data_IF_412250195521
#
_entry.id   IF_412250195521
#
_cell.length_a   1.000
_cell.length_b   1.000
_cell.length_c   1.000
_cell.angle_alpha   90.00
_cell.angle_beta   90.00
_cell.angle_gamma   90.00
#
_symmetry.space_group_name_H-M   'P 1'
#
loop_
_entity.id
_entity.type
_entity.pdbx_description
1 polymer ?
#
# COMPACT_ATOMS: atom_id res chain seq x y z
N UNK A 1 13.77 12.10 21.04
CA UNK A 1 13.37 12.95 20.31
C UNK A 1 12.35 13.00 19.71
N UNK A 2 11.01 13.52 19.86
CA UNK A 2 9.63 13.73 19.01
C UNK A 2 10.10 14.16 17.64
N UNK A 3 10.05 12.91 16.87
CA UNK A 3 10.20 13.18 15.44
C UNK A 3 8.64 14.18 14.98
N UNK A 4 8.82 15.42 14.58
CA UNK A 4 7.76 16.56 14.32
C UNK A 4 6.76 15.36 13.47
N UNK A 5 6.15 14.84 13.54
CA UNK A 5 4.92 14.88 12.29
C UNK A 5 4.57 15.93 11.45
N UNK A 6 5.02 15.40 10.15
CA UNK A 6 4.59 16.82 9.26
C UNK A 6 3.28 16.73 8.97
N UNK A 7 2.29 17.56 9.32
CA UNK A 7 1.22 18.25 9.15
C UNK A 7 1.02 18.48 7.60
N UNK A 8 0.03 18.33 7.39
CA UNK A 8 -0.53 19.24 5.93
C UNK A 8 -1.68 20.22 5.95
N UNK A 9 -2.22 21.28 4.81
CA UNK A 9 -3.40 21.84 4.73
C UNK A 9 -4.45 20.99 5.29
N UNK A 10 -4.64 19.93 4.77
CA UNK A 10 -5.62 19.29 5.96
C UNK A 10 -5.82 18.38 6.75
N UNK A 11 -4.87 17.92 7.43
CA UNK A 11 -4.10 17.04 8.73
C UNK A 11 -3.53 18.20 9.79
N UNK A 12 -3.74 17.78 11.04
CA UNK A 12 -3.00 18.03 11.93
C UNK A 12 -1.85 17.31 12.00
N UNK A 13 -1.88 16.54 11.92
CA UNK A 13 -0.96 14.95 12.07
C UNK A 13 -1.12 14.06 10.58
N UNK A 14 -0.13 13.59 9.98
CA UNK A 14 -0.25 12.60 8.92
C UNK A 14 -0.64 11.17 9.00
N UNK A 15 -1.16 10.63 8.45
CA UNK A 15 -1.35 9.19 8.60
C UNK A 15 -0.74 8.30 9.66
N UNK A 16 -1.09 7.50 10.04
CA UNK A 16 -0.28 6.14 11.16
C UNK A 16 -1.36 5.26 11.40
N UNK A 17 -0.75 4.25 11.37
CA UNK A 17 -1.89 2.57 11.92
C UNK A 17 -2.75 3.04 13.04
N UNK A 18 -2.43 4.30 13.63
CA UNK A 18 -2.95 4.20 15.08
C UNK A 18 -3.73 5.40 15.05
N UNK A 19 -3.88 6.90 14.10
CA UNK A 19 -4.45 7.79 14.06
C UNK A 19 -5.74 7.49 13.22
N UNK A 20 -5.93 6.41 12.50
CA UNK A 20 -6.97 6.43 11.02
C UNK A 20 -8.54 7.20 11.54
N UNK A 21 -9.03 7.20 12.65
CA UNK A 21 -10.29 7.83 13.18
C UNK A 21 -10.04 9.64 13.40
N UNK A 22 -9.03 9.63 13.56
CA UNK A 22 -8.61 10.89 13.62
C UNK A 22 -8.90 12.17 12.49
N UNK A 23 -7.82 11.09 11.34
CA UNK A 23 -7.11 11.31 10.50
C UNK A 23 -8.27 11.64 9.34
N UNK A 24 -9.14 10.70 9.52
CA UNK A 24 -10.64 10.51 8.52
C UNK A 24 -11.14 11.59 8.88
N UNK A 25 -11.59 11.75 10.00
CA UNK A 25 -12.28 12.82 10.29
C UNK A 25 -11.87 14.39 9.76
N UNK A 26 -10.70 14.57 9.85
CA UNK A 26 -10.06 15.86 9.24
C UNK A 26 -9.64 15.97 7.84
N UNK A 27 -9.62 14.92 7.12
CA UNK A 27 -9.73 14.64 5.47
C UNK A 27 -11.06 14.95 5.18
N UNK A 28 -11.90 14.23 5.74
CA UNK A 28 -13.21 14.29 5.36
C UNK A 28 -13.54 15.82 5.68
N UNK A 29 -13.72 16.20 6.57
CA UNK A 29 -14.18 17.73 6.34
C UNK A 29 -13.71 18.48 6.01
N UNK A 30 -12.45 18.70 5.55
CA UNK A 30 -11.52 19.33 4.23
C UNK A 30 -11.76 18.89 3.12
N UNK A 31 -12.03 17.67 2.81
CA UNK A 31 -12.96 17.44 1.08
C UNK A 31 -14.66 18.26 1.09
N UNK A 32 -15.03 17.79 2.08
CA UNK A 32 -16.39 18.38 2.26
C UNK A 32 -16.14 19.98 1.58
N UNK A 33 -15.48 20.65 2.87
CA UNK A 33 -15.10 21.82 2.33
C UNK A 33 -14.62 22.26 1.07
N UNK A 34 -13.81 21.54 0.08
CA UNK A 34 -13.07 21.86 -1.49
C UNK A 34 -14.49 21.46 -2.18
N UNK A 35 -15.56 20.71 -1.28
CA UNK A 35 -16.67 19.89 -2.73
C UNK A 35 -16.16 18.88 -3.24
N UNK A 36 -15.05 18.30 -2.73
CA UNK A 36 -14.99 16.82 -3.39
C UNK A 36 -14.91 15.43 -2.67
N UNK A 37 -15.78 15.30 -1.55
CA UNK A 37 -16.57 14.56 -0.70
C UNK A 37 -17.09 13.51 -1.48
N UNK A 38 -18.02 14.01 -2.20
CA UNK A 38 -18.99 13.45 -3.06
C UNK A 38 -18.23 12.56 -4.13
N UNK A 39 -16.71 12.46 -4.17
CA UNK A 39 -16.28 11.71 -5.38
C UNK A 39 -15.50 10.42 -4.16
N UNK A 40 -15.01 10.31 -3.57
CA UNK A 40 -14.59 9.41 -2.36
C UNK A 40 -16.43 8.95 -1.72
N UNK A 41 -16.97 9.31 -1.07
CA UNK A 41 -18.24 8.76 -1.37
C UNK A 41 -19.15 8.19 -1.95
N UNK A 42 -19.68 8.54 -3.54
CA UNK A 42 -20.03 7.75 -4.72
C UNK A 42 -19.83 6.10 -4.66
N UNK A 43 -20.89 5.76 -4.52
CA UNK A 43 -20.92 4.37 -4.87
C UNK A 43 -21.18 3.58 -5.87
N UNK A 44 -21.42 4.54 -6.99
CA UNK A 44 -21.33 4.62 -8.51
C UNK A 44 -20.38 5.37 -8.91
N UNK A 45 -19.44 4.34 -10.42
CA UNK A 45 -18.33 4.34 -11.16
C UNK A 45 -18.51 6.10 -11.09
N UNK A 46 -17.05 6.50 -12.26
CA UNK A 46 -17.00 7.39 -13.32
C UNK A 46 -17.94 7.73 -14.12
N UNK A 47 -18.84 8.88 -14.43
CA UNK A 47 -19.83 8.99 -15.55
C UNK A 47 -19.46 9.05 -16.29
N UNK A 48 -20.50 7.97 -17.24
CA UNK A 48 -19.51 7.64 -18.47
C UNK A 48 -19.81 8.77 -19.89
N UNK A 49 -18.32 8.77 -20.24
CA UNK A 49 -18.15 9.96 -20.72
C UNK A 49 -18.62 9.85 -22.58
N UNK A 50 -19.82 8.76 -22.57
CA UNK A 50 -20.64 9.42 -24.09
C UNK A 50 -22.06 10.42 -23.38
N UNK A 51 -21.99 10.43 -22.16
CA UNK A 51 -23.20 11.12 -21.64
C UNK A 51 -22.54 12.25 -21.59
N UNK A 52 -21.81 13.25 -21.06
CA UNK A 52 -21.50 14.04 -21.14
C UNK A 52 -20.29 14.58 -20.90
N UNK A 53 -18.97 15.19 -21.75
CA UNK A 53 -17.33 15.24 -21.98
C UNK A 53 -17.26 16.40 -20.42
N UNK A 54 -18.15 17.31 -20.58
CA UNK A 54 -17.56 18.18 -19.46
C UNK A 54 -18.17 17.36 -18.12
N UNK A 55 -18.54 16.92 -17.62
CA UNK A 55 -19.06 16.52 -16.67
C UNK A 55 -18.11 15.38 -16.16
N UNK A 56 -17.50 14.42 -17.29
CA UNK A 56 -16.52 13.56 -17.02
C UNK A 56 -15.02 14.28 -17.13
N UNK A 57 -14.65 15.23 -17.61
CA UNK A 57 -13.74 16.25 -17.09
C UNK A 57 -13.81 17.05 -15.77
N UNK A 58 -14.65 17.59 -15.06
CA UNK A 58 -15.11 17.97 -14.30
C UNK A 58 -14.84 16.78 -13.01
N UNK A 59 -15.43 15.74 -13.39
CA UNK A 59 -15.41 14.46 -12.01
C UNK A 59 -13.67 13.97 -12.11
N UNK A 60 -13.34 13.76 -13.72
CA UNK A 60 -11.48 13.65 -13.18
C UNK A 60 -11.01 14.91 -12.74
N UNK A 61 -11.15 15.70 -12.68
CA UNK A 61 -10.34 17.12 -11.94
C UNK A 61 -10.39 17.09 -10.45
N UNK A 62 -12.06 16.69 -10.02
CA UNK A 62 -12.18 16.50 -7.95
C UNK A 62 -11.73 15.06 -7.89
N UNK A 63 -11.66 13.99 -8.65
CA UNK A 63 -11.17 12.66 -8.44
C UNK A 63 -9.02 13.12 -8.37
N UNK A 64 -8.42 13.86 -9.16
CA UNK A 64 -7.40 13.84 -8.79
C UNK A 64 -7.35 14.99 -8.08
N UNK A 65 -7.91 16.13 -6.89
CA UNK A 65 -8.02 16.84 -6.36
C UNK A 65 -8.08 16.20 -5.15
N UNK A 66 -9.14 15.28 -4.80
CA UNK A 66 -9.09 14.27 -3.08
C UNK A 66 -8.20 13.90 -3.39
N UNK A 67 -8.11 12.77 -4.32
CA UNK A 67 -6.42 11.52 -4.35
C UNK A 67 -5.29 12.66 -3.70
N UNK A 68 -5.17 13.82 -4.32
CA UNK A 68 -3.83 14.65 -3.94
C UNK A 68 -3.88 14.81 -2.27
N UNK A 69 -5.09 15.21 -2.15
CA UNK A 69 -5.32 15.22 -0.43
C UNK A 69 -5.29 14.17 0.36
N UNK A 70 -5.64 13.24 0.24
CA UNK A 70 -5.17 12.01 0.61
C UNK A 70 -3.71 11.47 0.54
N UNK A 71 -2.96 11.25 -0.46
CA UNK A 71 -1.32 11.32 -0.52
C UNK A 71 -0.75 12.16 0.51
N UNK A 72 -1.16 13.61 0.54
CA UNK A 72 -0.40 14.58 0.80
C UNK A 72 -0.28 14.02 3.03
N UNK A 73 -1.78 14.11 3.03
CA UNK A 73 -2.04 13.69 4.35
C UNK A 73 -1.33 12.68 5.18
N UNK A 74 -1.36 11.26 4.03
CA UNK A 74 -0.84 10.31 4.61
C UNK A 74 0.36 10.10 4.57
N UNK A 75 1.61 10.90 4.58
CA UNK A 75 2.93 10.62 5.02
C UNK A 75 3.31 10.38 3.29
N UNK A 76 5.14 9.88 3.46
CA UNK A 76 5.70 9.57 2.49
C UNK A 76 5.46 7.80 2.36
N UNK A 77 5.54 7.75 3.78
CA UNK A 77 5.54 5.96 3.25
C UNK A 77 4.43 5.21 3.46
N UNK A 78 3.21 6.23 3.46
CA UNK A 78 1.65 5.32 3.39
C UNK A 78 1.62 6.01 1.79
N UNK A 79 1.71 6.96 1.80
CA UNK A 79 2.03 7.48 0.13
C UNK A 79 1.91 6.51 -0.61
N UNK A 80 3.20 5.93 -0.50
CA UNK A 80 3.74 5.19 -1.50
C UNK A 80 3.52 3.52 -1.80
N UNK A 81 2.62 3.12 -1.04
CA UNK A 81 1.18 2.14 -0.22
C UNK A 81 0.32 2.37 -1.66
N UNK A 82 -0.04 3.68 -1.62
CA UNK A 82 -1.30 3.76 -2.62
C UNK A 82 -1.11 4.53 -3.87
N UNK A 83 0.18 4.74 -4.25
CA UNK A 83 1.07 5.26 -5.30
C UNK A 83 0.49 4.78 -7.44
N UNK A 84 -0.06 3.52 -6.56
CA UNK A 84 -0.64 2.62 -7.91
C UNK A 84 -2.35 3.12 -7.81
N UNK A 85 -2.62 3.12 -6.89
CA UNK A 85 -4.64 3.89 -6.87
C UNK A 85 -4.71 4.92 -7.63
N UNK A 86 -5.32 4.99 -8.78
CA UNK A 86 -5.94 6.01 -9.67
C UNK A 86 -7.13 6.92 -8.90
N UNK A 87 -8.19 6.41 -8.20
CA UNK A 87 -8.92 6.96 -7.79
C UNK A 87 -9.12 6.97 -6.08
N UNK A 88 -9.57 8.12 -5.78
CA UNK A 88 -9.47 8.96 -4.73
C UNK A 88 -10.46 7.72 -3.44
N UNK A 89 -11.18 7.36 -4.06
CA UNK A 89 -12.00 6.29 -3.45
C UNK A 89 -11.80 5.15 -3.07
N UNK A 90 -10.84 4.98 -3.92
CA UNK A 90 -9.73 3.42 -3.94
C UNK A 90 -9.26 3.68 -2.58
N UNK A 91 -8.33 4.81 -2.96
CA UNK A 91 -7.13 5.02 -2.11
C UNK A 91 -8.05 5.36 -0.50
N UNK A 92 -9.05 5.58 -0.36
CA UNK A 92 -9.91 6.02 1.26
C UNK A 92 -10.17 4.58 1.83
N UNK A 93 -10.39 3.81 0.77
CA UNK A 93 -10.94 2.54 1.21
C UNK A 93 -9.61 1.34 1.70
N UNK A 94 -8.75 1.24 0.49
CA UNK A 94 -8.05 0.82 0.60
C UNK A 94 -6.88 1.18 1.94
N UNK A 95 -7.09 2.21 2.30
CA UNK A 95 -6.07 2.96 3.59
C UNK A 95 -7.36 2.74 4.74
N UNK A 96 -8.21 2.16 4.81
CA UNK A 96 -9.38 2.34 5.81
C UNK A 96 -9.57 0.76 5.68
N UNK A 97 -9.13 -0.04 5.09
CA UNK A 97 -8.81 -1.81 5.07
C UNK A 97 -7.52 -2.48 5.96
N UNK A 98 -6.11 -1.13 5.32
CA UNK A 98 -4.72 -1.45 6.53
C UNK A 98 -4.72 -0.87 7.07
N UNK A 99 -5.89 0.40 7.95
CA UNK A 99 -5.67 0.25 8.98
C UNK A 99 -6.77 -0.38 10.30
N UNK A 100 -7.63 -1.19 9.64
CA UNK A 100 -8.19 -2.16 10.50
C UNK A 100 -7.42 -3.62 10.43
N UNK A 101 -6.79 -3.50 9.98
CA UNK A 101 -5.52 -4.71 10.71
C UNK A 101 -4.66 -4.73 11.32
N UNK A 102 -4.78 -5.89 12.23
CA UNK A 102 -4.56 -5.87 13.88
C UNK A 102 -3.16 -6.28 13.68
N UNK A 103 -2.59 -5.40 14.44
CA UNK A 103 -0.77 -5.36 14.58
C UNK A 103 -0.33 -6.68 14.48
N UNK A 104 -1.21 -7.32 15.42
CA UNK A 104 -0.79 -8.68 15.73
C UNK A 104 -0.11 -9.77 14.58
N UNK A 105 -1.01 -9.66 13.05
CA UNK A 105 -1.48 -10.29 12.33
C UNK A 105 0.52 -9.91 11.63
N UNK A 106 0.75 -8.92 11.39
CA UNK A 106 1.92 -8.50 10.69
C UNK A 106 3.15 -8.19 11.90
N UNK A 107 3.30 -8.23 13.18
CA UNK A 107 4.31 -7.44 13.52
C UNK A 107 5.28 -9.06 13.49
N UNK A 108 6.46 -8.68 13.44
CA UNK A 108 7.47 -9.92 13.57
C UNK A 108 8.01 -10.03 14.67
N UNK A 109 8.27 -11.12 15.17
CA UNK A 109 9.35 -11.14 16.63
C UNK A 109 11.15 -11.13 16.18
N UNK A 110 11.63 -10.54 16.33
CA UNK A 110 12.59 -10.12 16.21
C UNK A 110 13.74 -11.87 15.86
N UNK A 111 13.63 -12.84 15.95
CA UNK A 111 13.78 -13.76 16.19
C UNK A 111 13.58 -14.77 14.96
N UNK A 112 12.40 -14.60 14.19
CA UNK A 112 12.14 -15.17 13.27
C UNK A 112 12.73 -15.20 11.72
N UNK A 113 13.43 -16.60 11.96
CA UNK A 113 14.12 -16.49 10.44
C UNK A 113 13.32 -16.63 8.83
N UNK A 114 13.89 -16.37 7.91
CA UNK A 114 13.26 -15.56 6.56
C UNK A 114 12.23 -16.75 6.22
N UNK A 115 12.49 -18.14 6.42
CA UNK A 115 11.56 -19.40 6.20
C UNK A 115 10.03 -19.15 6.98
N UNK A 116 10.34 -19.13 7.84
CA UNK A 116 8.94 -19.06 9.33
C UNK A 116 8.38 -17.98 8.90
N UNK A 117 8.77 -16.49 8.47
CA UNK A 117 8.18 -15.01 8.33
C UNK A 117 7.38 -15.91 6.91
N UNK A 118 8.05 -16.27 5.99
CA UNK A 118 7.24 -16.74 5.04
C UNK A 118 6.19 -17.22 4.86
N UNK A 119 6.46 -18.49 5.22
CA UNK A 119 5.57 -19.34 5.51
C UNK A 119 4.24 -19.00 6.38
N UNK A 120 4.62 -18.34 7.25
CA UNK A 120 3.35 -17.13 8.22
C UNK A 120 2.68 -16.40 7.05
N UNK A 121 3.24 -15.52 6.14
CA UNK A 121 3.02 -14.37 5.31
C UNK A 121 2.11 -14.81 4.53
N UNK A 122 2.83 -16.33 3.79
CA UNK A 122 2.22 -16.81 2.68
C UNK A 122 0.79 -17.19 3.47
N UNK A 123 0.55 -17.89 4.03
CA UNK A 123 -0.59 -17.94 4.96
C UNK A 123 -2.26 -17.19 5.50
N UNK A 124 -1.36 -15.93 5.43
CA UNK A 124 -2.32 -14.49 5.41
C UNK A 124 -2.21 -14.37 4.44
N UNK A 125 -1.40 -14.12 3.42
CA UNK A 125 -2.28 -13.95 1.76
C UNK A 125 -3.31 -14.68 1.09
N UNK A 126 -2.78 -15.90 1.57
CA UNK A 126 -4.14 -16.83 0.96
C UNK A 126 -5.44 -16.78 2.06
N UNK A 127 -5.27 -16.83 2.98
CA UNK A 127 -6.34 -16.53 3.86
C UNK A 127 -7.27 -15.05 3.57
N UNK A 128 -6.51 -14.02 2.71
CA UNK A 128 -7.24 -12.90 2.38
C UNK A 128 -7.11 -12.54 0.80
N UNK A 129 -7.11 -13.49 0.03
CA UNK A 129 -6.85 -13.58 -1.33
C UNK A 129 -5.92 -12.48 -1.69
N UNK A 130 -4.80 -12.56 -1.28
CA UNK A 130 -3.59 -11.45 -1.56
C UNK A 130 -2.42 -12.67 -2.15
N UNK A 131 -2.35 -13.66 -2.06
CA UNK A 131 -1.26 -14.53 -2.51
C UNK A 131 -1.22 -14.19 -3.69
N UNK A 132 -2.25 -14.44 -4.65
CA UNK A 132 -2.19 -14.26 -6.35
C UNK A 132 -1.22 -12.71 -6.85
N UNK A 133 -1.05 -12.12 -5.95
CA UNK A 133 -0.36 -10.49 -6.35
C UNK A 133 0.95 -10.84 -6.28
N UNK A 134 1.47 -11.77 -4.80
CA UNK A 134 2.90 -11.87 -4.77
C UNK A 134 3.51 -13.00 -5.63
N UNK A 135 2.64 -13.92 -5.92
CA UNK A 135 2.77 -15.08 -6.93
C UNK A 135 2.89 -14.67 -8.20
N UNK A 136 2.43 -13.80 -8.79
CA UNK A 136 2.06 -13.58 -10.12
C UNK A 136 3.22 -13.34 -10.87
N UNK A 137 2.77 -14.22 -11.91
CA UNK A 137 3.79 -15.10 -13.04
C UNK A 137 3.50 -14.06 -14.58
N UNK A 138 2.45 -13.16 -14.22
CA UNK A 138 2.02 -11.95 -15.44
C UNK A 138 2.45 -10.32 -14.94
N UNK A 139 2.08 -9.41 -16.00
CA UNK A 139 2.44 -8.21 -15.57
C UNK A 139 1.45 -7.97 -14.83
N UNK A 140 1.33 -6.84 -14.16
CA UNK A 140 -0.05 -5.87 -13.62
C UNK A 140 -0.81 -5.97 -15.40
N UNK A 141 -2.39 -6.09 -14.48
CA UNK A 141 -3.14 -5.23 -15.81
C UNK A 141 -2.80 -3.33 -15.77
N UNK A 142 -3.01 -3.17 -17.30
CA UNK A 142 -2.91 -1.92 -17.60
C UNK A 142 -4.64 -1.10 -17.39
N UNK A 143 -4.70 -0.23 -17.06
CA UNK A 143 -5.85 0.78 -16.62
C UNK A 143 -6.53 1.02 -17.63
N UNK A 144 -5.62 1.36 -19.08
CA UNK A 144 -6.04 1.40 -20.43
C UNK A 144 -7.09 -0.15 -20.96
N UNK A 145 -6.78 -0.90 -20.60
CA UNK A 145 -6.86 -2.55 -20.94
C UNK A 145 -8.14 -3.00 -20.04
N UNK A 146 -8.04 -3.19 -18.86
CA UNK A 146 -9.20 -2.93 -18.04
C UNK A 146 -8.85 -2.66 -16.81
N UNK A 147 -9.59 -1.19 -16.76
CA UNK A 147 -9.87 -0.71 -15.06
C UNK A 147 -10.49 -1.09 -14.53
N UNK A 148 -11.48 -1.45 -14.55
CA UNK A 148 -11.89 -2.61 -13.13
C UNK A 148 -10.73 -3.45 -12.50
N UNK A 149 -10.24 -4.39 -13.54
CA UNK A 149 -8.98 -5.63 -12.88
C UNK A 149 -7.74 -4.83 -12.44
N UNK A 150 -7.89 -3.61 -12.71
CA UNK A 150 -6.37 -2.39 -12.47
C UNK A 150 -6.59 -1.94 -11.21
N UNK A 151 -8.17 -1.71 -10.65
CA UNK A 151 -8.71 -1.43 -9.68
C UNK A 151 -8.71 -2.44 -8.76
N UNK A 152 -8.93 -3.24 -9.17
CA UNK A 152 -9.27 -4.24 -8.28
C UNK A 152 -7.65 -5.50 -7.55
N UNK A 153 -6.71 -4.77 -8.41
CA UNK A 153 -5.16 -5.22 -8.84
C UNK A 153 -4.66 -4.05 -7.78
N UNK A 154 -4.72 -3.11 -7.76
CA UNK A 154 -4.06 -2.30 -7.21
C UNK A 154 -4.07 -1.69 -5.70
N UNK A 155 -5.38 -2.17 -5.03
CA UNK A 155 -5.93 -2.29 -3.78
C UNK A 155 -5.44 -3.37 -3.26
N UNK A 156 -4.64 -4.64 -4.06
CA UNK A 156 -4.59 -5.94 -3.37
C UNK A 156 -3.11 -5.90 -3.30
N UNK A 157 -2.78 -5.14 -4.13
CA UNK A 157 -1.17 -4.86 -4.36
C UNK A 157 -0.86 -3.81 -3.07
N UNK A 158 -1.32 -2.71 -2.61
CA UNK A 158 -1.28 -2.16 -1.71
C UNK A 158 -1.07 -2.68 -0.34
N UNK A 159 -2.27 -3.43 0.12
CA UNK A 159 -2.76 -4.30 1.03
C UNK A 159 -1.44 -5.28 1.60
N UNK A 160 -1.00 -6.00 0.56
CA UNK A 160 -0.12 -6.86 -0.22
C UNK A 160 1.36 -6.21 0.69
N UNK A 161 1.81 -5.14 -0.31
CA UNK A 161 2.41 -4.11 0.27
C UNK A 161 3.31 -3.10 1.32
N UNK A 162 2.10 -3.05 2.19
CA UNK A 162 1.85 -2.99 3.63
C UNK A 162 2.20 -4.20 4.40
N UNK A 163 1.45 -5.05 4.38
CA UNK A 163 2.00 -6.17 5.11
C UNK A 163 3.07 -6.64 4.56
N UNK A 164 3.94 -7.01 3.81
CA UNK A 164 5.28 -6.93 3.30
C UNK A 164 6.30 -6.00 4.00
N UNK A 165 6.15 -4.60 4.24
CA UNK A 165 6.73 -3.56 4.64
C UNK A 165 6.30 -3.59 6.80
N UNK A 166 5.57 -3.78 7.31
CA UNK A 166 5.29 -4.14 8.37
C UNK A 166 5.97 -5.34 8.94
N UNK A 167 5.61 -6.52 8.25
CA UNK A 167 6.50 -7.29 8.53
C UNK A 167 7.65 -7.27 8.61
N UNK A 168 8.27 -7.21 7.53
CA UNK A 168 10.10 -7.39 7.39
C UNK A 168 11.00 -6.91 8.51
N UNK A 169 10.65 -6.66 9.61
CA UNK A 169 11.67 -5.52 10.32
C UNK A 169 12.22 -4.37 9.91
N UNK A 170 12.60 -3.22 10.73
CA UNK A 170 13.33 -2.30 10.23
C UNK A 170 14.83 -2.38 9.64
N UNK A 171 15.34 -3.45 9.98
CA UNK A 171 16.41 -3.40 8.96
C UNK A 171 16.45 -3.70 7.83
N UNK A 172 15.44 -4.40 7.47
CA UNK A 172 15.09 -5.21 5.93
C UNK A 172 14.14 -4.26 5.39
N UNK A 173 13.45 -2.88 5.72
CA UNK A 173 12.77 -2.17 5.30
C UNK A 173 13.47 -1.32 3.95
N UNK A 174 14.18 -0.36 4.65
CA UNK A 174 15.32 0.39 3.50
C UNK A 174 15.45 -0.44 2.29
N UNK A 175 15.59 -2.04 2.14
CA UNK A 175 15.93 -2.60 0.91
C UNK A 175 14.45 -2.58 -0.06
N UNK A 176 13.23 -2.35 0.46
CA UNK A 176 11.71 -2.57 -0.20
C UNK A 176 10.83 -1.24 -0.33
N UNK A 177 11.34 -0.34 0.80
CA UNK A 177 10.68 1.31 1.37
C UNK A 177 10.46 2.06 -0.16
N UNK A 178 11.25 2.06 -1.26
CA UNK A 178 10.85 2.75 -2.35
C UNK A 178 10.14 1.45 -3.20
N UNK A 179 9.55 0.42 -3.33
CA UNK A 179 9.29 -0.49 -3.98
C UNK A 179 7.76 -0.07 -4.02
N UNK A 180 7.19 0.49 -5.26
CA UNK A 180 5.78 0.07 -4.70
C UNK A 180 4.96 -1.37 -5.80
N UNK A 181 5.11 -2.78 -5.93
CA UNK A 181 4.56 -3.50 -6.16
C UNK A 181 4.98 -4.35 -5.12
N UNK A 182 3.83 -5.30 -4.38
CA UNK A 182 3.62 -6.24 -3.53
C UNK A 182 4.99 -7.37 -3.82
N UNK A 183 4.80 -7.81 -5.26
CA UNK A 183 5.74 -8.87 -5.69
C UNK A 183 6.74 -8.59 -5.42
N UNK A 184 7.37 -7.11 -6.00
CA UNK A 184 9.12 -6.66 -6.33
C UNK A 184 9.28 -6.92 -4.87
N UNK A 185 8.97 -5.84 -3.95
CA UNK A 185 8.93 -6.38 -2.96
C UNK A 185 9.17 -7.84 -2.29
N UNK A 186 8.22 -8.68 -1.89
CA UNK A 186 8.72 -9.97 -2.04
C UNK A 186 9.65 -10.83 -2.94
N UNK A 187 9.97 -10.62 -4.22
CA UNK A 187 10.64 -11.36 -4.93
C UNK A 187 12.97 -10.47 -4.49
N UNK A 188 12.34 -9.28 -4.30
CA UNK A 188 13.88 -9.14 -3.31
C UNK A 188 14.11 -9.65 -2.31
N UNK A 189 13.20 -9.45 -1.00
CA UNK A 189 13.28 -10.42 0.07
C UNK A 189 13.99 -11.73 0.07
N UNK A 190 13.00 -12.76 -0.71
CA UNK A 190 13.88 -13.92 -1.09
C UNK A 190 14.74 -14.36 -1.87
N UNK A 191 15.54 -12.95 -2.42
CA UNK A 191 16.44 -12.81 -2.92
C UNK A 191 17.38 -12.21 -2.34
N UNK A 192 17.19 -11.93 -1.25
CA UNK A 192 18.28 -11.22 0.43
C UNK A 192 18.58 -12.73 0.94
N UNK A 193 17.66 -12.98 1.06
CA UNK A 193 18.07 -14.54 1.71
C UNK A 193 18.87 -15.28 0.86
N UNK A 194 18.26 -16.11 -0.18
CA UNK A 194 19.51 -17.04 -1.08
C UNK A 194 20.80 -16.43 -1.35
N UNK A 195 20.97 -14.85 -1.21
CA UNK A 195 22.47 -14.20 -1.18
C UNK A 195 23.11 -14.64 0.05
N UNK A 196 22.23 -14.22 1.45
CA UNK A 196 22.90 -14.46 2.72
C UNK A 196 22.93 -16.32 3.01
N UNK A 197 22.42 -17.00 2.74
CA UNK A 197 22.87 -18.59 2.42
C UNK A 197 23.82 -19.14 1.55
N UNK A 198 24.10 -18.26 0.18
CA UNK A 198 24.78 -18.67 -0.51
C UNK A 198 26.41 -18.30 -0.01
N UNK A 199 26.93 -16.95 0.57
CA UNK A 199 27.75 -16.48 0.87
C UNK A 199 27.95 -16.92 2.31
N UNK A 200 27.28 -16.75 3.42
CA UNK A 200 27.69 -17.84 4.52
C UNK A 200 28.06 -19.33 4.44
N UNK A 201 27.46 -19.89 3.43
CA UNK A 201 27.14 -21.96 3.05
C UNK A 201 29.00 -21.67 2.76
N UNK A 202 29.02 -20.54 1.97
CA UNK A 202 31.13 -20.23 1.02
C UNK A 202 31.88 -20.23 2.22
N UNK A 203 31.29 -19.61 3.74
CA UNK A 203 32.33 -19.00 4.33
C UNK A 203 33.01 -20.76 5.27
N UNK A 204 31.59 -21.42 5.37
CA UNK A 204 32.19 -22.55 6.09
C UNK A 204 32.62 -24.03 5.61
N UNK A 205 32.70 -23.45 4.06
CA UNK A 205 34.03 -24.70 3.60
C UNK A 205 35.30 -23.89 3.23
N UNK A 206 35.50 -23.09 3.58
CA UNK A 206 36.75 -22.32 3.77
C UNK A 206 37.87 -22.37 5.20
N UNK A 207 37.31 -23.19 5.92
CA UNK A 207 38.05 -23.63 6.71
C UNK A 207 38.22 -25.09 7.55
N UNK A 208 38.01 -25.80 6.55
CA UNK A 208 38.23 -27.13 6.41
C UNK A 208 39.44 -27.80 5.26
N UNK A 209 40.08 -27.28 5.23
CA UNK A 209 41.77 -27.46 4.73
C UNK A 209 42.77 -26.62 5.10
#
# INVERSE_FOLDING_TARGET
MDTRIASSAAVSEVLNIDNYLVWSVQVRTYLMAQDLWEIVEATDGRPKPENDEAASKAWTRKNAMALHVIQISSGPRICLLISLITWAKDAWDTLAAICRIPKLLYYASDEEGYMTWADRMKTYFINNNLWEIVEATTEPPMPEDDEIAFKAWSQKNALALFLIRESCGSNIFPRIGNISEAKKAWDTLAGCQRYVDFYSGSCLHSLEN
#
